data_IF_722652345479
#
_entry.id   IF_722652345479
#
_cell.length_a   1.000
_cell.length_b   1.000
_cell.length_c   1.000
_cell.angle_alpha   90.00
_cell.angle_beta   90.00
_cell.angle_gamma   90.00
#
_symmetry.space_group_name_H-M   'P 1'
#
loop_
_entity.id
_entity.type
_entity.pdbx_description
1 polymer ?
#
# COMPACT_ATOMS: atom_id res chain seq x y z
N UNK A 1 -9.75 42.95 61.55
CA UNK A 1 -11.00 42.43 60.85
C UNK A 1 -9.89 41.46 59.49
N UNK A 2 -10.13 40.21 60.30
CA UNK A 2 -9.41 39.31 59.42
C UNK A 2 -10.49 38.11 58.54
N UNK A 3 -9.92 38.63 57.35
CA UNK A 3 -10.49 37.57 56.45
C UNK A 3 -10.63 36.27 56.17
N UNK A 4 -11.19 35.20 56.21
CA UNK A 4 -10.87 33.58 56.11
C UNK A 4 -10.64 33.45 54.59
N UNK A 5 -9.86 32.11 54.81
CA UNK A 5 -9.19 31.76 53.49
C UNK A 5 -9.97 30.65 53.23
N UNK A 6 -10.07 30.79 51.69
CA UNK A 6 -10.70 30.36 50.76
C UNK A 6 -10.22 28.83 50.82
N UNK A 7 -10.67 28.02 50.72
CA UNK A 7 -10.08 26.63 50.44
C UNK A 7 -10.39 26.20 49.07
N UNK A 8 -9.48 25.32 48.73
CA UNK A 8 -9.51 25.23 46.98
C UNK A 8 -10.88 23.63 47.04
N UNK A 9 -11.45 23.55 45.92
CA UNK A 9 -12.82 22.29 46.26
C UNK A 9 -11.96 21.42 45.57
N UNK A 10 -12.23 20.57 45.92
CA UNK A 10 -11.69 19.03 45.07
C UNK A 10 -12.75 18.58 44.77
N UNK A 11 -12.58 18.90 43.39
CA UNK A 11 -13.83 18.60 42.16
C UNK A 11 -13.15 18.45 40.67
N UNK A 12 -12.18 19.31 40.47
CA UNK A 12 -12.02 19.21 39.19
C UNK A 12 -11.13 17.86 38.81
N UNK A 13 -11.89 17.10 38.15
CA UNK A 13 -11.65 15.28 37.78
C UNK A 13 -11.06 15.98 35.82
N UNK A 14 -9.81 15.89 35.98
CA UNK A 14 -9.67 16.13 34.55
C UNK A 14 -10.14 15.11 33.56
N UNK A 15 -10.57 15.63 32.45
CA UNK A 15 -11.06 14.85 31.32
C UNK A 15 -10.19 13.70 31.55
N UNK A 16 -10.67 12.50 31.40
CA UNK A 16 -10.35 11.17 31.27
C UNK A 16 -10.54 11.16 29.90
N UNK A 17 -8.95 11.38 29.06
CA UNK A 17 -8.83 10.87 27.75
C UNK A 17 -9.27 10.25 26.80
N UNK A 18 -10.33 10.81 26.02
CA UNK A 18 -11.98 10.10 25.18
C UNK A 18 -11.20 8.80 24.55
N UNK A 19 -11.84 7.72 25.13
CA UNK A 19 -11.24 6.34 24.64
C UNK A 19 -11.59 6.41 23.24
N UNK A 20 -10.46 6.63 22.20
CA UNK A 20 -10.78 6.08 20.95
C UNK A 20 -11.51 5.04 20.30
N UNK A 21 -12.43 5.26 19.80
CA UNK A 21 -12.96 4.07 19.43
C UNK A 21 -12.60 3.11 18.40
N UNK A 22 -13.06 1.83 19.23
CA UNK A 22 -12.29 0.54 18.37
C UNK A 22 -11.80 0.73 16.91
N UNK A 23 -12.10 1.38 15.99
CA UNK A 23 -11.58 1.54 14.95
C UNK A 23 -10.44 2.17 14.73
N UNK A 24 -10.50 3.64 14.81
CA UNK A 24 -9.22 4.38 15.49
C UNK A 24 -7.83 3.80 15.91
N UNK A 25 -8.26 3.14 17.16
CA UNK A 25 -7.18 2.21 17.86
C UNK A 25 -6.43 1.40 17.02
N UNK A 26 -7.34 0.70 16.34
CA UNK A 26 -6.51 -0.59 15.77
C UNK A 26 -5.77 0.15 14.36
N UNK A 27 -6.14 1.47 13.73
CA UNK A 27 -5.18 2.38 12.82
C UNK A 27 -4.49 2.72 13.35
N UNK A 28 -4.19 3.38 14.81
CA UNK A 28 -2.68 3.72 15.25
C UNK A 28 -1.82 2.80 15.43
N UNK A 29 -2.61 1.52 16.22
CA UNK A 29 -1.35 0.58 16.50
C UNK A 29 -1.20 -0.14 15.37
N UNK A 30 -2.23 0.26 13.72
CA UNK A 30 -1.23 -0.67 12.66
C UNK A 30 0.05 0.47 12.10
N UNK A 31 -0.46 1.84 11.79
CA UNK A 31 0.32 3.22 12.01
C UNK A 31 2.19 2.43 12.51
N UNK A 32 1.82 2.47 14.04
CA UNK A 32 3.09 2.50 15.38
C UNK A 32 3.80 0.85 14.78
N UNK A 33 2.89 -0.41 14.27
CA UNK A 33 3.38 -1.18 13.51
C UNK A 33 4.54 -1.26 12.24
N UNK A 34 3.93 -0.49 11.58
CA UNK A 34 4.19 -0.11 10.07
C UNK A 34 6.02 0.82 10.97
N UNK A 35 6.24 1.62 11.66
CA UNK A 35 7.24 2.24 11.85
C UNK A 35 8.47 1.42 12.85
N UNK A 36 7.54 0.56 13.32
CA UNK A 36 8.92 -0.62 13.98
C UNK A 36 9.42 -1.57 13.01
N UNK A 37 8.61 -2.09 11.88
CA UNK A 37 8.99 -2.97 11.46
C UNK A 37 9.65 -2.23 10.46
N UNK A 38 9.31 -1.52 9.83
CA UNK A 38 10.72 -0.43 8.94
C UNK A 38 11.54 -0.20 9.16
N UNK A 39 12.13 0.39 10.61
CA UNK A 39 12.76 0.33 11.46
C UNK A 39 13.99 -1.09 11.65
N UNK A 40 12.82 -1.75 12.28
CA UNK A 40 13.89 -3.29 12.46
C UNK A 40 13.92 -4.53 12.15
N UNK A 41 13.15 -4.54 11.25
CA UNK A 41 12.63 -5.46 10.46
C UNK A 41 12.03 -6.37 11.31
N UNK A 42 10.95 -7.59 10.37
CA UNK A 42 10.16 -8.49 11.57
C UNK A 42 10.94 -9.08 12.44
N UNK A 43 11.77 -9.65 12.18
CA UNK A 43 12.19 -11.02 13.35
C UNK A 43 12.76 -9.80 14.25
N UNK A 44 13.43 -9.04 14.19
CA UNK A 44 14.13 -8.22 15.24
C UNK A 44 12.92 -7.38 16.61
N UNK A 45 11.76 -6.79 15.74
CA UNK A 45 10.50 -5.96 16.19
C UNK A 45 10.12 -6.52 17.80
N UNK A 46 9.73 -6.34 18.58
CA UNK A 46 8.93 -6.82 19.63
C UNK A 46 7.33 -6.19 19.97
N UNK A 47 6.41 -6.85 20.07
CA UNK A 47 5.09 -6.74 20.35
C UNK A 47 5.58 -5.54 21.32
N UNK A 48 6.19 -5.42 22.22
CA UNK A 48 6.60 -4.50 23.52
C UNK A 48 7.03 -3.18 22.26
N UNK A 49 7.85 -2.99 21.95
CA UNK A 49 7.94 -1.72 21.21
C UNK A 49 6.74 -1.41 20.82
N UNK A 50 6.07 -2.33 19.78
CA UNK A 50 4.70 -1.44 18.88
C UNK A 50 4.16 -1.08 20.29
N UNK A 51 3.76 -1.31 21.66
CA UNK A 51 2.46 -1.05 22.01
C UNK A 51 3.00 0.40 22.88
N UNK A 52 4.83 0.62 23.27
CA UNK A 52 5.20 1.80 23.61
C UNK A 52 4.85 2.58 22.13
N UNK A 53 5.69 2.33 21.46
CA UNK A 53 5.68 3.40 20.25
C UNK A 53 4.04 3.66 20.38
N UNK A 54 3.06 2.70 20.31
CA UNK A 54 1.32 3.19 20.45
C UNK A 54 1.08 4.02 21.49
N UNK A 55 1.77 3.89 22.59
CA UNK A 55 1.15 4.94 23.75
C UNK A 55 0.17 3.89 24.50
N UNK A 56 0.17 2.58 24.26
CA UNK A 56 -0.89 1.89 24.46
C UNK A 56 -0.17 0.58 26.01
N UNK A 57 -1.01 -0.02 26.56
CA UNK A 57 -0.28 -1.03 27.28
C UNK A 57 -0.87 -2.47 26.44
N UNK A 58 0.10 -3.24 27.06
CA UNK A 58 0.29 -4.50 26.12
C UNK A 58 -0.75 -5.35 26.07
N UNK A 59 -1.76 -5.26 26.98
CA UNK A 59 -3.29 -5.88 27.01
C UNK A 59 -3.91 -5.56 25.58
N UNK A 60 -4.04 -3.94 25.95
CA UNK A 60 -4.83 -3.24 24.56
C UNK A 60 -4.52 -3.46 23.20
N UNK A 61 -2.82 -3.71 22.80
CA UNK A 61 -2.03 -4.25 21.63
C UNK A 61 -2.73 -5.61 21.46
N UNK A 62 -2.39 -6.58 22.57
CA UNK A 62 -3.12 -7.75 22.61
C UNK A 62 -4.52 -8.04 21.82
N UNK A 63 -5.62 -7.03 22.69
CA UNK A 63 -6.85 -7.32 22.47
C UNK A 63 -7.61 -6.77 20.64
N UNK A 64 -6.64 -6.59 19.61
CA UNK A 64 -6.14 -5.89 18.52
C UNK A 64 -5.85 -6.58 17.57
N UNK A 65 -4.74 -7.26 18.35
CA UNK A 65 -3.85 -8.14 17.20
C UNK A 65 -3.32 -9.59 18.31
N UNK A 66 -3.54 -10.48 18.00
CA UNK A 66 -3.60 -11.32 18.75
C UNK A 66 -1.71 -11.90 19.24
N UNK A 67 -0.83 -11.71 17.69
CA UNK A 67 0.44 -11.95 17.85
C UNK A 67 0.81 -11.01 16.67
N UNK A 68 2.24 -10.60 16.94
CA UNK A 68 3.10 -10.20 15.30
C UNK A 68 2.77 -10.65 14.03
N UNK A 69 2.58 -12.03 14.00
CA UNK A 69 2.23 -12.16 12.63
C UNK A 69 1.00 -11.64 12.15
N UNK A 70 0.16 -12.09 13.23
CA UNK A 70 -1.34 -11.20 12.20
C UNK A 70 -1.44 -9.36 12.53
N UNK A 71 -0.84 -9.16 13.60
CA UNK A 71 -0.32 -7.45 13.18
C UNK A 71 0.00 -7.37 12.25
N UNK A 72 1.22 -7.99 11.74
CA UNK A 72 2.24 -7.97 10.22
C UNK A 72 1.54 -8.05 9.20
N UNK A 73 0.56 -9.54 9.41
CA UNK A 73 -0.69 -9.70 7.97
C UNK A 73 -1.79 -8.81 7.95
N UNK A 74 -2.11 -7.88 9.14
CA UNK A 74 -2.76 -6.70 8.88
C UNK A 74 -2.25 -5.73 7.99
N UNK A 75 -1.23 -5.18 7.93
CA UNK A 75 -0.53 -4.09 7.48
C UNK A 75 -0.29 -5.14 5.97
N UNK A 76 0.13 -6.10 5.63
CA UNK A 76 0.13 -6.14 4.55
C UNK A 76 -1.62 -6.14 3.85
N UNK A 77 -2.06 -6.68 4.08
CA UNK A 77 -3.69 -6.65 3.49
C UNK A 77 -3.99 -5.11 3.78
N UNK A 78 -3.88 -4.03 4.24
CA UNK A 78 -3.81 -2.72 4.02
C UNK A 78 -3.24 -2.03 2.63
N UNK A 79 -1.63 -2.50 2.49
CA UNK A 79 -1.02 -1.95 1.81
C UNK A 79 -1.38 -2.55 0.90
N UNK A 80 -1.76 -3.98 0.35
CA UNK A 80 -2.20 -4.50 -0.91
C UNK A 80 -3.63 -3.84 -1.39
N UNK A 81 -4.18 -3.75 -0.40
CA UNK A 81 -6.03 -3.39 -0.72
C UNK A 81 -5.70 -1.84 -1.36
N UNK A 82 -4.84 -1.20 -0.51
CA UNK A 82 -4.45 0.05 -0.85
C UNK A 82 -3.52 0.22 -3.04
N UNK A 83 -2.94 -0.41 -2.98
CA UNK A 83 -2.88 -0.65 -4.51
C UNK A 83 -3.69 -1.41 -5.29
N UNK A 84 -4.37 -2.45 -5.08
CA UNK A 84 -5.46 -2.85 -5.78
C UNK A 84 -6.40 -1.77 -5.88
N UNK A 85 -6.89 -1.33 -5.00
CA UNK A 85 -8.22 -0.13 -5.09
C UNK A 85 -7.74 1.34 -6.00
N UNK A 86 -6.25 1.46 -5.95
CA UNK A 86 -5.30 2.70 -6.87
C UNK A 86 -5.11 2.33 -8.05
N UNK A 87 -5.17 1.03 -8.27
CA UNK A 87 -5.24 0.23 -9.62
C UNK A 87 -6.98 0.47 -10.41
N UNK A 88 -7.70 -0.02 -9.81
CA UNK A 88 -9.16 -0.01 -9.88
C UNK A 88 -9.51 1.13 -10.31
N UNK A 89 -9.13 2.27 -9.18
CA UNK A 89 -9.34 3.63 -9.48
C UNK A 89 -9.10 4.90 -10.69
N UNK A 90 -8.02 4.23 -10.69
CA UNK A 90 -7.22 4.77 -12.27
C UNK A 90 -7.76 4.39 -13.33
N UNK A 91 -7.97 3.05 -13.10
CA UNK A 91 -8.36 2.45 -14.99
C UNK A 91 -10.28 3.15 -14.95
N UNK A 92 -10.69 3.11 -13.84
CA UNK A 92 -11.87 3.71 -13.87
C UNK A 92 -12.18 5.22 -14.42
N UNK A 93 -11.06 6.03 -14.27
CA UNK A 93 -10.63 7.75 -14.40
C UNK A 93 -10.84 7.90 -15.72
N UNK A 94 -11.03 7.38 -16.42
CA UNK A 94 -11.32 8.04 -17.85
C UNK A 94 -11.45 6.25 -18.96
N UNK A 95 -12.19 6.57 -20.07
CA UNK A 95 -12.51 5.51 -21.45
C UNK A 95 -11.16 5.98 -22.39
N UNK A 96 -10.52 6.72 -22.07
CA UNK A 96 -9.00 6.63 -23.21
C UNK A 96 -8.21 5.53 -22.70
N UNK A 97 -7.96 4.68 -23.27
CA UNK A 97 -6.97 3.29 -22.95
C UNK A 97 -5.63 3.97 -22.41
N UNK A 98 -5.23 5.16 -23.49
CA UNK A 98 -3.44 5.61 -22.98
C UNK A 98 -3.86 6.18 -21.97
N UNK A 99 -4.75 6.99 -22.03
CA UNK A 99 -4.90 7.96 -20.20
C UNK A 99 -5.24 6.55 -18.81
N UNK A 100 -5.73 5.85 -19.08
CA UNK A 100 -5.74 4.51 -18.57
C UNK A 100 -4.50 3.71 -18.11
N UNK A 101 -3.36 3.81 -19.12
CA UNK A 101 -2.02 3.10 -18.90
C UNK A 101 -1.43 4.90 -17.80
N UNK A 102 -1.40 5.60 -18.24
CA UNK A 102 -0.49 6.68 -17.96
C UNK A 102 -1.49 7.30 -16.48
N UNK A 103 -2.69 6.91 -15.82
CA UNK A 103 -3.31 7.25 -14.41
C UNK A 103 -2.82 5.91 -14.04
N UNK A 104 -2.41 5.03 -14.15
CA UNK A 104 -2.64 3.55 -13.29
C UNK A 104 -1.02 3.66 -12.75
N UNK A 105 -0.09 4.20 -13.42
CA UNK A 105 1.42 3.61 -13.51
C UNK A 105 2.01 5.22 -12.96
N UNK A 106 0.77 6.28 -13.02
CA UNK A 106 0.96 7.86 -11.74
C UNK A 106 0.63 7.62 -10.62
N UNK A 107 -0.23 6.86 -10.51
CA UNK A 107 -1.23 5.95 -9.06
C UNK A 107 -0.58 5.51 -8.28
N UNK A 108 0.35 4.04 -9.13
CA UNK A 108 1.18 3.27 -8.57
C UNK A 108 2.47 4.33 -8.02
N UNK A 109 3.20 4.62 -8.90
CA UNK A 109 4.42 5.81 -8.36
C UNK A 109 3.90 7.14 -7.32
N UNK A 110 3.06 7.18 -7.53
CA UNK A 110 2.78 7.74 -6.12
C UNK A 110 2.70 7.46 -4.54
N UNK A 111 1.80 6.44 -5.00
CA UNK A 111 1.28 5.21 -3.75
C UNK A 111 3.20 4.89 -3.03
N UNK A 112 3.94 4.43 -4.45
CA UNK A 112 5.40 3.84 -4.22
C UNK A 112 6.02 5.18 -3.13
N UNK A 113 6.11 6.62 -3.72
CA UNK A 113 6.75 7.42 -3.02
C UNK A 113 5.73 7.87 -2.25
N UNK A 114 4.67 7.75 -1.64
CA UNK A 114 4.22 8.78 -0.08
C UNK A 114 3.93 7.43 0.81
N UNK A 115 4.07 6.11 0.35
CA UNK A 115 3.66 4.65 1.29
C UNK A 115 5.21 4.23 1.38
N UNK A 116 6.09 4.51 1.26
CA UNK A 116 7.52 3.96 1.10
C UNK A 116 7.47 2.91 1.93
N UNK A 117 7.31 3.21 3.19
CA UNK A 117 7.21 2.11 4.52
C UNK A 117 6.23 0.67 3.90
N UNK A 118 5.01 1.11 3.44
CA UNK A 118 3.94 -0.17 3.19
C UNK A 118 4.55 -0.87 1.91
N UNK A 119 5.24 0.00 0.88
CA UNK A 119 6.11 -0.97 -0.42
C UNK A 119 6.91 -1.21 -0.21
N UNK A 120 7.99 -1.58 0.96
CA UNK A 120 9.08 -2.27 1.85
C UNK A 120 8.25 -3.58 2.18
N UNK A 121 7.23 -3.30 2.70
CA UNK A 121 7.10 -4.13 3.60
C UNK A 121 6.02 -5.45 2.97
N UNK A 122 5.84 -4.71 1.18
CA UNK A 122 5.02 -6.00 0.52
C UNK A 122 5.53 -6.62 -0.31
N UNK A 123 6.69 -5.93 -0.67
CA UNK A 123 7.76 -5.97 -2.13
C UNK A 123 9.24 -6.49 -1.63
N UNK A 124 9.03 -5.76 -0.45
CA UNK A 124 10.30 -6.56 0.25
C UNK A 124 10.80 -7.08 1.74
N UNK A 125 9.85 -7.50 2.08
CA UNK A 125 9.67 -8.66 3.19
C UNK A 125 10.66 -9.80 3.32
N UNK A 126 11.49 -9.45 4.55
CA UNK A 126 11.86 -10.91 4.88
C UNK A 126 10.93 -12.15 4.91
N UNK A 127 9.61 -11.88 5.02
CA UNK A 127 9.00 -12.84 5.29
C UNK A 127 8.15 -14.10 4.00
N UNK A 128 8.80 -13.70 2.94
CA UNK A 128 8.36 -13.99 2.06
C UNK A 128 8.60 -16.01 1.70
N UNK A 129 9.32 -16.68 2.75
CA UNK A 129 9.14 -17.63 2.95
C UNK A 129 7.69 -18.03 3.69
N UNK A 130 6.84 -17.34 4.36
CA UNK A 130 5.73 -17.87 5.11
C UNK A 130 4.52 -17.92 4.23
N UNK A 131 3.63 -18.85 4.33
CA UNK A 131 2.68 -18.88 3.06
C UNK A 131 1.86 -17.87 3.14
N UNK A 132 1.15 -17.47 4.42
CA UNK A 132 0.02 -16.31 4.79
C UNK A 132 1.05 -15.36 4.10
N UNK A 133 2.15 -14.75 4.20
CA UNK A 133 2.63 -13.72 3.77
C UNK A 133 2.62 -13.67 1.97
N UNK A 134 2.93 -15.02 1.58
CA UNK A 134 3.39 -15.25 0.45
C UNK A 134 2.03 -14.88 -0.48
N UNK A 135 0.45 -15.48 0.08
CA UNK A 135 -0.16 -15.56 -0.54
C UNK A 135 -0.95 -14.12 -0.68
N UNK A 136 -0.75 -13.06 0.41
CA UNK A 136 -1.18 -11.58 0.32
C UNK A 136 -0.27 -11.22 -0.79
N UNK A 137 0.80 -10.93 -0.86
CA UNK A 137 1.88 -10.83 -2.22
C UNK A 137 1.34 -10.85 -3.48
N UNK A 138 1.27 -12.26 -3.57
CA UNK A 138 0.67 -13.01 -4.86
C UNK A 138 -0.70 -12.21 -5.13
N UNK A 139 -1.61 -12.06 -4.28
CA UNK A 139 -3.13 -11.00 -4.28
C UNK A 139 -2.64 -10.20 -5.24
N UNK A 140 -1.97 -9.25 -4.69
CA UNK A 140 -1.44 -7.82 -5.72
C UNK A 140 -1.23 -8.30 -6.92
N UNK A 141 -0.57 -8.73 -7.48
CA UNK A 141 -0.10 -9.64 -8.63
C UNK A 141 -1.42 -9.82 -9.70
N UNK A 142 -2.32 -10.66 -8.91
CA UNK A 142 -3.45 -11.44 -9.05
C UNK A 142 -4.99 -10.69 -9.52
N UNK A 143 -4.63 -9.97 -8.72
CA UNK A 143 -6.10 -8.98 -8.41
C UNK A 143 -5.70 -8.03 -9.74
N UNK A 144 -4.45 -7.29 -9.68
CA UNK A 144 -4.45 -6.00 -10.53
C UNK A 144 -4.36 -6.51 -11.73
N UNK A 145 -3.59 -7.49 -12.30
CA UNK A 145 -3.36 -8.36 -13.25
C UNK A 145 -4.82 -9.06 -13.88
N UNK A 146 -5.65 -9.14 -13.18
CA UNK A 146 -7.49 -9.25 -13.47
C UNK A 146 -8.04 -7.69 -14.29
N UNK A 147 -7.86 -6.63 -13.42
CA UNK A 147 -8.41 -5.96 -13.38
C UNK A 147 -8.11 -5.33 -14.88
N UNK A 148 -6.40 -5.06 -15.33
CA UNK A 148 -5.89 -4.68 -16.27
C UNK A 148 -6.15 -5.63 -17.47
N UNK A 149 -6.66 -6.77 -16.88
CA UNK A 149 -6.47 -8.16 -18.64
C UNK A 149 -8.42 -7.53 -19.09
N UNK A 150 -9.21 -7.20 -18.38
CA UNK A 150 -10.55 -7.09 -18.40
C UNK A 150 -10.52 -5.86 -19.67
N UNK A 151 -9.80 -4.91 -19.23
CA UNK A 151 -9.42 -3.58 -19.97
C UNK A 151 -8.91 -4.12 -21.13
N UNK A 152 -7.88 -4.65 -21.69
CA UNK A 152 -7.22 -5.41 -22.60
C UNK A 152 -8.36 -6.51 -23.32
N UNK A 153 -8.64 -7.08 -22.66
CA UNK A 153 -9.87 -7.38 -23.11
C UNK A 153 -11.22 -7.05 -24.30
N UNK A 154 -11.99 -6.22 -23.22
CA UNK A 154 -12.38 -5.09 -23.99
C UNK A 154 -12.12 -3.96 -25.45
N UNK A 155 -10.57 -3.88 -24.87
CA UNK A 155 -10.09 -3.38 -26.17
C UNK A 155 -9.67 -3.56 -27.38
N UNK A 156 -9.67 -4.99 -27.11
CA UNK A 156 -8.56 -6.09 -28.18
C UNK A 156 -9.55 -7.07 -28.49
N UNK A 157 -10.33 -7.51 -28.17
CA UNK A 157 -10.84 -8.66 -28.10
C UNK A 157 -9.85 -10.26 -28.31
N UNK A 158 -8.96 -10.08 -27.26
CA UNK A 158 -8.10 -11.21 -27.58
C UNK A 158 -8.41 -11.95 -26.61
N UNK A 159 -8.17 -13.59 -26.47
CA UNK A 159 -8.29 -14.79 -25.71
C UNK A 159 -7.94 -14.03 -24.01
N UNK A 160 -8.71 -14.34 -23.03
CA UNK A 160 -8.90 -14.19 -21.71
C UNK A 160 -7.30 -14.52 -21.35
N UNK A 161 -6.47 -16.15 -21.65
CA UNK A 161 -5.32 -16.70 -21.35
C UNK A 161 -4.33 -15.59 -21.96
N UNK A 162 -4.30 -15.06 -23.29
CA UNK A 162 -3.51 -14.14 -23.59
C UNK A 162 -3.17 -12.35 -22.97
N UNK A 163 -4.91 -12.18 -22.49
CA UNK A 163 -5.11 -11.17 -21.94
C UNK A 163 -4.52 -10.90 -20.57
N UNK A 164 -4.63 -11.98 -19.46
CA UNK A 164 -3.60 -12.43 -18.53
C UNK A 164 -2.42 -12.05 -18.16
N UNK A 165 -1.63 -12.60 -19.25
CA UNK A 165 -0.12 -12.74 -19.57
C UNK A 165 0.42 -11.50 -20.07
N UNK A 166 -0.63 -10.48 -20.68
CA UNK A 166 0.23 -8.93 -21.15
C UNK A 166 -0.39 -8.31 -19.64
N UNK A 167 -1.31 -8.42 -19.01
CA UNK A 167 -1.79 -7.92 -17.67
C UNK A 167 -0.74 -8.17 -16.42
N UNK A 168 -0.05 -9.36 -16.60
CA UNK A 168 1.08 -9.94 -15.78
C UNK A 168 2.09 -9.16 -15.63
N UNK A 169 2.51 -9.04 -17.04
CA UNK A 169 3.95 -8.57 -17.52
C UNK A 169 3.79 -6.92 -17.78
N UNK A 170 2.55 -6.13 -17.54
CA UNK A 170 2.49 -4.77 -17.35
C UNK A 170 2.77 -4.95 -15.71
N UNK A 171 2.30 -5.36 -14.96
CA UNK A 171 1.99 -5.29 -13.50
C UNK A 171 3.62 -5.69 -13.30
N UNK A 172 4.13 -6.54 -13.65
CA UNK A 172 5.83 -6.65 -13.14
C UNK A 172 6.38 -6.05 -13.45
N UNK A 173 6.26 -5.01 -15.07
CA UNK A 173 7.08 -3.93 -15.40
C UNK A 173 6.96 -2.24 -14.47
N UNK A 174 5.78 -2.08 -13.69
CA UNK A 174 5.28 -1.38 -12.65
C UNK A 174 6.09 -1.72 -11.49
N UNK A 175 6.20 -2.96 -11.30
CA UNK A 175 6.65 -2.66 -9.91
C UNK A 175 7.97 -3.29 -9.96
N UNK A 176 8.61 -3.93 -11.12
CA UNK A 176 9.97 -3.98 -10.95
C UNK A 176 10.76 -2.59 -11.28
N UNK A 177 10.35 -1.64 -12.06
CA UNK A 177 10.62 -0.29 -12.50
C UNK A 177 10.73 0.89 -11.19
N UNK A 178 9.32 0.85 -10.93
CA UNK A 178 9.02 1.55 -9.24
C UNK A 178 10.05 1.22 -7.84
N UNK A 179 10.08 -0.42 -7.86
CA UNK A 179 11.25 -0.59 -7.21
C UNK A 179 13.12 -0.47 -7.43
N UNK A 180 13.20 -0.17 -8.52
CA UNK A 180 14.70 0.20 -9.01
C UNK A 180 14.55 1.81 -8.12
N UNK A 181 13.70 2.59 -8.57
CA UNK A 181 13.35 3.76 -9.08
C UNK A 181 13.62 4.47 -7.40
N UNK A 182 12.47 3.84 -6.28
CA UNK A 182 12.65 4.00 -5.00
C UNK A 182 14.06 3.58 -4.27
N UNK A 183 14.38 2.44 -5.07
CA UNK A 183 15.78 2.30 -4.21
C UNK A 183 17.07 3.05 -4.60
N UNK A 184 17.22 3.69 -5.73
CA UNK A 184 18.36 4.61 -6.00
C UNK A 184 18.01 6.28 -5.04
N UNK A 185 16.54 6.49 -4.92
CA UNK A 185 15.93 7.83 -4.68
C UNK A 185 16.77 7.57 -3.12
N UNK A 186 16.03 6.18 -2.46
CA UNK A 186 16.64 5.82 -0.41
C UNK A 186 18.32 6.47 -0.46
N UNK A 187 18.71 5.32 -1.85
CA UNK A 187 20.82 5.72 -1.38
C UNK A 187 21.28 6.90 -2.12
N UNK A 188 20.52 8.05 -2.16
CA UNK A 188 20.83 9.67 -2.36
C UNK A 188 21.14 9.22 -3.90
N UNK A 189 21.31 8.70 -4.83
CA UNK A 189 21.68 9.08 -5.98
C UNK A 189 20.91 9.87 -6.60
N UNK A 190 21.26 10.45 -7.64
CA UNK A 190 20.44 11.13 -9.12
C UNK A 190 19.15 10.67 -9.72
N UNK A 191 18.20 11.04 -9.03
CA UNK A 191 17.37 10.16 -9.48
C UNK A 191 15.98 11.05 -10.43
N UNK A 192 15.55 10.24 -11.13
CA UNK A 192 14.53 11.08 -12.02
C UNK A 192 13.31 11.31 -11.60
N UNK A 193 12.42 12.77 -11.43
CA UNK A 193 11.57 12.92 -10.89
C UNK A 193 10.20 11.48 -11.09
N UNK A 194 9.17 11.52 -9.87
CA UNK A 194 8.05 10.73 -9.65
C UNK A 194 7.52 10.85 -10.91
N UNK A 195 6.80 11.74 -11.22
CA UNK A 195 6.27 11.95 -12.86
C UNK A 195 6.93 12.00 -13.90
N UNK A 196 8.25 11.96 -14.13
CA UNK A 196 9.17 11.33 -15.17
C UNK A 196 9.31 10.16 -15.39
N UNK A 197 9.16 9.41 -14.22
CA UNK A 197 9.61 7.97 -14.07
C UNK A 197 8.29 7.20 -14.40
N UNK A 198 7.08 7.27 -14.14
CA UNK A 198 5.60 7.07 -14.05
C UNK A 198 5.71 7.32 -15.77
N UNK A 199 5.87 8.35 -16.23
CA UNK A 199 5.60 8.97 -17.60
C UNK A 199 6.30 7.87 -18.77
N UNK A 200 8.07 7.53 -18.29
CA UNK A 200 8.62 6.68 -18.85
C UNK A 200 7.96 5.24 -19.09
N UNK A 201 7.64 5.11 -17.70
CA UNK A 201 7.22 3.37 -17.77
C UNK A 201 6.07 3.49 -18.79
N UNK A 202 4.59 4.12 -18.38
CA UNK A 202 3.93 4.28 -18.91
C UNK A 202 3.62 4.58 -20.54
N UNK A 203 4.57 5.22 -21.10
CA UNK A 203 4.82 5.37 -22.74
C UNK A 203 5.46 4.27 -23.12
N UNK A 204 6.47 3.32 -22.51
CA UNK A 204 6.53 2.16 -22.93
C UNK A 204 5.72 0.87 -22.96
N UNK A 205 4.73 0.62 -21.45
CA UNK A 205 3.28 -0.03 -21.78
C UNK A 205 2.92 -0.05 -22.84
N UNK A 206 2.34 1.28 -22.96
CA UNK A 206 1.00 2.08 -24.34
C UNK A 206 1.94 1.58 -25.55
N UNK A 207 3.49 1.63 -25.94
CA UNK A 207 3.54 1.70 -27.62
C UNK A 207 3.81 0.13 -27.17
N UNK A 208 4.21 -0.22 -26.45
CA UNK A 208 3.81 -2.15 -26.20
C UNK A 208 2.55 -2.45 -26.65
N UNK A 209 1.83 -2.47 -26.42
CA UNK A 209 0.42 -2.27 -26.39
C UNK A 209 -0.64 -2.07 -27.77
N UNK A 210 0.23 -0.83 -28.08
CA UNK A 210 -0.01 -0.59 -29.73
C UNK A 210 0.07 -1.43 -30.26
N UNK A 211 0.75 -2.20 -30.78
CA UNK A 211 0.92 -3.49 -31.44
C UNK A 211 -0.45 -4.34 -31.59
N UNK A 212 -1.11 -4.46 -30.62
CA UNK A 212 -2.53 -5.52 -30.87
C UNK A 212 -3.23 -4.90 -31.44
N UNK A 213 -4.37 -5.84 -32.38
CA UNK A 213 -5.40 -5.11 -32.85
C UNK A 213 -6.46 -4.91 -32.24
N UNK A 214 -7.27 -4.11 -32.68
CA UNK A 214 -8.34 -3.47 -31.72
C UNK A 214 -9.59 -4.40 -32.22
N UNK A 215 -10.50 -4.29 -31.28
CA UNK A 215 -12.09 -4.81 -31.57
C UNK A 215 -12.77 -4.66 -33.00
N UNK A 216 -12.23 -2.98 -33.22
CA UNK A 216 -12.99 -2.18 -34.09
C UNK A 216 -12.43 -1.74 -35.23
N UNK A 217 -11.03 -2.92 -35.46
CA UNK A 217 -10.47 -3.14 -37.10
C UNK A 217 -10.90 -4.84 -37.22
N UNK A 218 -11.60 -5.74 -36.82
CA UNK A 218 -12.26 -6.21 -36.97
C UNK A 218 -13.43 -6.82 -37.79
N UNK A 219 -13.98 -5.82 -38.01
CA UNK A 219 -15.08 -5.75 -39.01
C UNK A 219 -15.45 -5.09 -40.27
#
# INVERSE_FOLDING_TARGET
>A
VSSPATRPNPGERTPRGSRLPRRARRAQLLESALEVFVAQGYHAAAMDDIADRAGVSKPVLYQHFPGKLELYLALLDRAVDAVIDGTRAALESTDDNKQRVAATMHAFYTYVASEEGEFRLVFESDLTNDPAVRQRIDRVTTECAELIAHVIHDDTGLPDDQCRLLAVALVGMGEVSARFWLQDRVQGRDTIEQDMAAGLIAGLAWRGIRGYPRTDEQT
#
